data_IF_594293351234
#
_entry.id   IF_594293351234
#
_cell.length_a   1.000
_cell.length_b   1.000
_cell.length_c   1.000
_cell.angle_alpha   90.00
_cell.angle_beta   90.00
_cell.angle_gamma   90.00
#
_symmetry.space_group_name_H-M   'P 1'
#
loop_
_entity.id
_entity.type
_entity.pdbx_description
1 polymer ?
#
# COMPACT_ATOMS: atom_id res chain seq x y z
N UNK A 1 21.87 -20.55 -6.73
CA UNK A 1 21.43 -19.38 -7.15
C UNK A 1 19.90 -19.80 -6.78
N UNK A 2 19.88 -19.21 -5.56
CA UNK A 2 18.31 -19.35 -4.73
C UNK A 2 17.44 -17.89 -5.25
N UNK A 3 16.53 -18.02 -5.95
CA UNK A 3 15.05 -17.04 -6.43
C UNK A 3 14.59 -17.00 -4.94
N UNK A 4 15.16 -15.12 -4.90
CA UNK A 4 14.72 -14.58 -3.17
C UNK A 4 13.27 -14.47 -3.73
N UNK A 5 13.04 -15.21 -3.24
CA UNK A 5 10.88 -14.51 -3.37
C UNK A 5 10.64 -14.13 -2.46
N UNK A 6 11.31 -13.67 -1.43
CA UNK A 6 10.86 -13.27 0.39
C UNK A 6 10.32 -12.33 0.02
N UNK A 7 10.77 -11.38 -0.83
CA UNK A 7 10.74 -9.60 -0.50
C UNK A 7 9.37 -9.00 -0.76
N UNK A 8 8.71 -9.89 -1.28
CA UNK A 8 7.31 -9.47 -2.17
C UNK A 8 6.07 -10.00 -1.23
N UNK A 9 6.53 -10.52 0.40
CA UNK A 9 5.17 -11.01 0.70
C UNK A 9 4.39 -10.18 1.84
N UNK A 10 4.76 -8.64 1.95
CA UNK A 10 3.91 -7.53 2.18
C UNK A 10 3.27 -7.30 1.76
N UNK A 11 3.72 -7.21 -0.01
CA UNK A 11 2.82 -6.58 -1.29
C UNK A 11 1.65 -7.55 -1.78
N UNK A 12 2.24 -8.46 -1.48
CA UNK A 12 1.17 -9.95 -1.57
C UNK A 12 -0.11 -9.62 -0.92
N UNK A 13 0.17 -9.67 0.47
CA UNK A 13 -0.73 -9.39 1.48
C UNK A 13 -1.96 -8.22 1.16
N UNK A 14 -1.20 -7.00 0.46
CA UNK A 14 -1.69 -5.65 0.29
C UNK A 14 -2.43 -6.47 -0.49
N UNK A 15 -2.03 -6.50 -1.64
CA UNK A 15 -2.91 -7.46 -3.29
C UNK A 15 -3.99 -8.44 -2.51
N UNK A 16 -3.80 -8.99 -1.54
CA UNK A 16 -5.59 -10.05 -1.11
C UNK A 16 -6.02 -9.30 -0.24
N UNK A 17 -5.92 -8.59 0.61
CA UNK A 17 -7.17 -7.62 1.10
C UNK A 17 -7.87 -6.49 0.17
N UNK A 18 -6.84 -5.77 -0.77
CA UNK A 18 -7.52 -5.27 -2.45
C UNK A 18 -8.67 -6.04 -2.85
N UNK A 19 -7.72 -7.46 -3.27
CA UNK A 19 -8.87 -8.44 -3.88
C UNK A 19 -10.55 -8.48 -3.08
N UNK A 20 -10.32 -8.86 -1.75
CA UNK A 20 -11.30 -8.97 -0.68
C UNK A 20 -12.54 -7.59 -0.69
N UNK A 21 -11.59 -6.47 -0.61
CA UNK A 21 -12.70 -5.37 -0.99
C UNK A 21 -13.11 -4.55 -2.29
N UNK A 22 -12.57 -5.25 -3.69
CA UNK A 22 -13.05 -5.53 -4.45
C UNK A 22 -13.99 -6.19 -4.96
N UNK A 23 -13.92 -7.17 -4.35
CA UNK A 23 -14.50 -8.30 -4.34
C UNK A 23 -16.57 -8.30 -3.51
N UNK A 24 -15.67 -7.98 -2.54
CA UNK A 24 -16.86 -7.80 -1.45
C UNK A 24 -17.82 -6.55 -1.80
N UNK A 25 -17.36 -5.81 -2.98
CA UNK A 25 -18.40 -4.06 -3.19
C UNK A 25 -18.27 -3.34 -2.08
N UNK A 26 -17.65 -3.28 -1.19
CA UNK A 26 -17.15 -2.84 -0.05
C UNK A 26 -17.12 -1.11 0.11
N UNK A 27 -16.66 -0.35 0.89
CA UNK A 27 -16.30 1.02 0.92
C UNK A 27 -14.58 1.00 0.48
N UNK A 28 -14.60 1.59 -0.63
CA UNK A 28 -13.04 1.60 -1.17
C UNK A 28 -13.00 0.59 -2.71
N UNK A 29 -13.83 0.06 -3.08
CA UNK A 29 -13.95 -0.44 -3.93
C UNK A 29 -13.85 0.44 -5.45
N UNK A 30 -14.69 1.22 -5.43
CA UNK A 30 -14.68 2.28 -6.37
C UNK A 30 -13.40 3.42 -6.36
N UNK A 31 -12.81 3.24 -5.29
CA UNK A 31 -11.23 4.25 -5.45
C UNK A 31 -10.49 3.04 -5.84
N UNK A 32 -10.11 1.60 -5.61
CA UNK A 32 -9.46 0.87 -6.15
C UNK A 32 -9.82 0.73 -7.70
N UNK A 33 -10.89 1.33 -8.40
CA UNK A 33 -11.82 1.75 -9.89
C UNK A 33 -11.60 -0.34 -10.18
N UNK A 34 -12.07 -1.15 -9.11
CA UNK A 34 -12.75 -2.44 -9.18
C UNK A 34 -11.44 -3.26 -9.17
N UNK A 35 -10.13 -3.03 -8.90
CA UNK A 35 -8.72 -3.43 -9.46
C UNK A 35 -8.17 -3.86 -8.47
N UNK A 36 -7.33 -5.03 -8.29
CA UNK A 36 -6.07 -4.92 -7.22
C UNK A 36 -5.40 -4.06 -7.50
N UNK A 37 -4.31 -3.50 -6.97
CA UNK A 37 -3.14 -2.68 -7.31
C UNK A 37 -1.73 -3.55 -7.46
N UNK A 38 -1.30 -3.17 -8.41
CA UNK A 38 0.03 -3.47 -8.92
C UNK A 38 1.28 -3.17 -7.78
N UNK A 39 2.12 -3.92 -7.68
CA UNK A 39 3.01 -3.66 -6.62
C UNK A 39 3.71 -2.64 -6.91
N UNK A 40 4.02 -1.86 -8.17
CA UNK A 40 4.44 -0.52 -8.10
C UNK A 40 3.37 0.82 -7.78
N UNK A 41 2.15 0.47 -7.91
CA UNK A 41 1.24 1.03 -7.31
C UNK A 41 1.14 1.39 -6.05
N UNK A 42 1.25 -0.07 -5.11
CA UNK A 42 1.34 0.07 -3.90
C UNK A 42 2.65 0.52 -3.25
N UNK A 43 3.79 0.45 -3.85
CA UNK A 43 4.67 1.25 -3.52
C UNK A 43 4.67 2.51 -3.79
N UNK A 44 3.97 3.38 -4.63
CA UNK A 44 3.53 4.76 -5.16
C UNK A 44 2.60 5.30 -3.75
N UNK A 45 1.32 3.86 -3.53
CA UNK A 45 1.19 4.71 -2.12
C UNK A 45 1.59 4.49 -0.82
N UNK A 46 2.58 4.21 -0.44
CA UNK A 46 3.86 3.75 0.31
C UNK A 46 4.36 5.34 0.91
N UNK A 47 5.07 5.16 -0.56
CA UNK A 47 5.72 6.66 -0.40
C UNK A 47 4.99 7.59 -0.39
N UNK A 48 3.64 8.09 -1.08
CA UNK A 48 3.02 9.52 -0.77
C UNK A 48 2.43 9.15 0.56
N UNK A 49 2.08 8.05 1.44
CA UNK A 49 2.09 8.28 2.61
C UNK A 49 3.18 8.78 3.90
N UNK A 50 4.44 8.24 3.36
CA UNK A 50 5.69 8.82 3.89
C UNK A 50 5.82 10.58 3.67
N UNK A 51 5.27 10.99 2.23
CA UNK A 51 5.32 12.25 1.79
C UNK A 51 3.75 13.08 2.57
N UNK A 52 2.98 12.42 3.23
CA UNK A 52 1.92 13.05 4.09
C UNK A 52 2.56 13.18 5.51
N UNK A 53 3.29 12.35 5.81
CA UNK A 53 4.01 12.69 7.87
C UNK A 53 3.63 11.07 8.06
N UNK A 54 2.81 9.75 7.28
CA UNK A 54 2.10 8.85 7.88
C UNK A 54 3.47 8.08 7.63
N UNK A 55 3.53 7.37 8.83
CA UNK A 55 4.91 6.30 9.34
C UNK A 55 5.97 6.86 8.37
N UNK A 56 6.52 7.76 8.09
CA UNK A 56 7.67 8.38 7.61
C UNK A 56 8.90 8.21 8.19
N UNK A 57 9.27 7.50 8.75
CA UNK A 57 10.33 6.62 9.61
C UNK A 57 10.86 5.29 8.20
N UNK A 58 9.87 5.22 8.10
CA UNK A 58 10.02 3.82 7.05
C UNK A 58 10.23 4.44 5.76
N UNK A 59 10.55 5.47 5.30
CA UNK A 59 11.40 5.92 4.25
C UNK A 59 12.72 6.31 4.65
N UNK A 60 12.88 6.48 5.98
CA UNK A 60 14.85 6.87 6.34
C UNK A 60 15.18 5.55 6.46
N UNK A 61 14.36 4.30 7.24
CA UNK A 61 15.53 2.89 6.93
C UNK A 61 15.01 2.31 5.81
N UNK A 62 14.40 2.40 5.09
CA UNK A 62 14.08 1.70 3.45
C UNK A 62 15.11 2.74 2.96
N UNK A 63 15.41 3.50 2.52
CA UNK A 63 15.89 4.62 2.00
C UNK A 63 14.57 4.73 0.58
N UNK A 64 13.70 4.46 0.58
CA UNK A 64 12.60 3.96 -0.53
C UNK A 64 12.32 3.05 -0.69
N UNK A 65 10.96 2.68 -0.93
CA UNK A 65 10.69 1.23 -1.73
C UNK A 65 10.36 1.21 -3.64
N UNK A 66 10.33 2.54 -3.73
CA UNK A 66 9.98 2.59 -5.46
C UNK A 66 10.76 1.94 -6.49
N UNK A 67 10.41 1.00 -7.13
CA UNK A 67 11.20 0.49 -8.05
C UNK A 67 11.80 -0.51 -8.07
N UNK A 68 12.10 -1.23 -6.24
CA UNK A 68 12.46 -2.04 -5.69
C UNK A 68 12.02 -3.05 -5.62
N UNK A 69 12.72 -4.00 -4.78
CA UNK A 69 12.51 -5.24 -4.70
C UNK A 69 12.16 -5.16 -2.74
N UNK A 70 12.42 -3.93 -2.03
CA UNK A 70 13.13 -4.16 -0.81
C UNK A 70 11.52 -4.98 0.44
N UNK A 71 11.76 -5.73 1.18
CA UNK A 71 10.72 -5.95 2.09
C UNK A 71 10.04 -5.10 2.39
N UNK A 72 8.83 -5.09 2.63
CA UNK A 72 7.93 -4.03 3.30
C UNK A 72 7.51 -4.93 5.17
N UNK A 73 7.53 -4.39 5.94
CA UNK A 73 6.60 -5.41 7.50
C UNK A 73 5.53 -5.04 7.25
N UNK A 74 4.94 -5.85 8.38
CA UNK A 74 3.37 -5.74 8.75
C UNK A 74 3.24 -4.46 8.72
N UNK A 75 3.65 -3.81 9.48
CA UNK A 75 3.68 -2.23 9.66
C UNK A 75 3.06 -1.09 8.65
N UNK A 76 4.14 -1.38 7.59
CA UNK A 76 3.82 -0.48 6.44
C UNK A 76 2.46 -1.36 5.24
N UNK A 77 2.91 -2.60 5.46
CA UNK A 77 1.55 -3.19 5.51
C UNK A 77 0.37 -3.05 5.54
N UNK A 78 0.11 -2.64 7.17
CA UNK A 78 -1.26 -2.72 7.80
C UNK A 78 -1.22 -0.81 7.47
N UNK A 79 -0.13 -0.18 7.05
CA UNK A 79 -0.56 1.49 6.93
C UNK A 79 -1.08 1.53 5.73
N UNK A 80 -0.39 0.85 4.36
CA UNK A 80 -1.09 1.20 3.26
C UNK A 80 -2.21 0.81 3.16
N UNK A 81 -2.79 -0.01 4.23
CA UNK A 81 -4.32 -0.61 3.83
C UNK A 81 -5.05 0.56 4.70
N UNK A 82 -4.34 0.81 5.94
CA UNK A 82 -4.99 2.66 6.08
C UNK A 82 -4.90 3.79 6.00
N UNK A 83 -3.73 3.92 5.01
CA UNK A 83 -3.70 4.61 3.77
C UNK A 83 -4.49 4.53 2.94
N UNK A 84 -5.38 3.59 2.24
CA UNK A 84 -6.93 3.19 1.79
C UNK A 84 -7.41 3.98 2.64
N UNK A 85 -7.57 3.37 3.82
CA UNK A 85 -8.71 3.84 4.67
C UNK A 85 -9.16 5.38 5.05
N UNK A 86 -7.51 6.07 5.15
CA UNK A 86 -7.85 7.55 5.39
C UNK A 86 -7.44 8.37 3.89
N UNK A 87 -6.85 8.17 2.76
CA UNK A 87 -7.16 8.71 1.82
C UNK A 87 -8.82 8.64 1.30
N UNK A 88 -9.10 7.67 1.79
CA UNK A 88 -10.65 7.29 1.02
C UNK A 88 -11.33 8.53 2.41
N UNK A 89 -10.64 8.93 3.37
CA UNK A 89 -11.26 9.77 4.88
C UNK A 89 -11.09 11.14 4.45
N UNK A 90 -9.72 11.63 4.04
CA UNK A 90 -9.33 12.91 3.61
C UNK A 90 -9.50 13.36 2.34
N UNK A 91 -10.19 12.78 1.46
CA UNK A 91 -10.63 13.51 0.24
C UNK A 91 -12.52 13.93 0.78
N UNK A 92 -12.81 13.99 1.44
CA UNK A 92 -14.02 14.59 1.84
C UNK A 92 -13.60 16.03 3.15
N UNK A 93 -12.84 15.51 3.37
CA UNK A 93 -12.58 16.80 4.03
C UNK A 93 -11.61 18.64 3.30
N UNK A 94 -12.36 18.67 1.93
CA UNK A 94 -11.72 19.63 0.95
C UNK A 94 -13.21 19.95 0.79
N UNK A 95 -13.71 20.96 0.93
CA UNK A 95 -15.35 21.28 0.18
C UNK A 95 -16.77 20.86 1.34
#
# INVERSE_FOLDING_TARGET
MGRSEGGFCGYRNIQMMASYIVGSGGPGADRLHGRVPSIFRIQDYIEAAWDAGINAHGRVETGGVKGTRKYIGTSEASFSLLLIDVYLKLSWVTY
#
